data_IF_140883669627
#
_entry.id   IF_140883669627
#
_cell.length_a   1.000
_cell.length_b   1.000
_cell.length_c   1.000
_cell.angle_alpha   90.00
_cell.angle_beta   90.00
_cell.angle_gamma   90.00
#
_symmetry.space_group_name_H-M   'P 1'
#
loop_
_entity.id
_entity.type
_entity.pdbx_description
1 polymer ?
#
# COMPACT_ATOMS: atom_id res chain seq x y z
N UNK A 1 4.59 -10.56 13.52
CA UNK A 1 5.60 -10.74 12.53
C UNK A 1 5.60 -10.02 11.33
N UNK A 2 6.10 -8.38 11.61
CA UNK A 2 5.35 -7.75 10.38
C UNK A 2 5.95 -8.11 8.98
N UNK A 3 5.06 -7.80 7.64
CA UNK A 3 5.57 -8.43 6.80
C UNK A 3 6.47 -8.01 6.56
N UNK A 4 7.57 -6.57 6.30
CA UNK A 4 8.41 -6.29 5.98
C UNK A 4 9.99 -6.79 7.09
N UNK A 5 9.61 -7.63 7.61
CA UNK A 5 10.36 -8.52 8.31
C UNK A 5 11.03 -9.96 8.07
N UNK A 6 10.04 -10.36 6.78
CA UNK A 6 9.84 -11.41 6.31
C UNK A 6 11.29 -11.51 5.04
N UNK A 7 12.46 -12.24 4.44
CA UNK A 7 13.05 -12.12 3.78
C UNK A 7 12.40 -12.62 2.32
N UNK A 8 11.63 -13.37 2.00
CA UNK A 8 10.54 -14.17 1.49
C UNK A 8 9.43 -12.47 0.81
N UNK A 9 9.14 -11.86 1.72
CA UNK A 9 8.35 -10.45 1.64
C UNK A 9 9.40 -9.30 0.31
N UNK A 10 10.78 -9.17 0.61
CA UNK A 10 11.68 -8.83 -0.43
C UNK A 10 11.46 -9.22 -1.43
N UNK A 11 12.07 -11.19 -1.43
CA UNK A 11 12.37 -11.59 -2.74
C UNK A 11 11.29 -11.36 -3.57
N UNK A 12 9.74 -11.67 -2.80
CA UNK A 12 8.78 -11.11 -3.98
C UNK A 12 8.36 -10.14 -4.96
N UNK A 13 9.00 -8.82 -4.32
CA UNK A 13 8.96 -7.73 -4.69
C UNK A 13 10.14 -7.67 -5.37
N UNK A 14 10.91 -8.10 -5.94
CA UNK A 14 12.05 -8.07 -6.26
C UNK A 14 11.72 -7.79 -7.55
N UNK A 15 12.23 -6.17 -9.16
CA UNK A 15 11.83 -6.82 -10.48
C UNK A 15 10.27 -6.57 -10.24
N UNK A 16 9.48 -6.00 -9.44
CA UNK A 16 7.68 -6.69 -9.68
C UNK A 16 7.32 -4.35 -8.94
N UNK A 17 6.50 -4.58 -10.24
CA UNK A 17 5.84 -2.96 -9.90
C UNK A 17 4.72 -2.84 -8.88
N UNK A 18 5.41 -2.63 -7.58
CA UNK A 18 4.32 -2.43 -6.34
C UNK A 18 3.53 -1.34 -6.36
N UNK A 19 2.32 -1.82 -5.54
CA UNK A 19 1.02 -0.64 -5.69
C UNK A 19 1.39 0.75 -5.54
N UNK A 20 2.25 1.04 -4.43
CA UNK A 20 2.64 2.23 -3.84
C UNK A 20 3.51 2.51 -4.78
N UNK A 21 4.36 2.27 -6.14
CA UNK A 21 4.75 2.68 -7.03
C UNK A 21 4.39 2.93 -8.59
N UNK A 22 3.01 2.22 -8.39
CA UNK A 22 2.23 1.96 -9.80
C UNK A 22 1.99 3.37 -10.70
N UNK A 23 1.45 4.46 -9.87
CA UNK A 23 1.41 5.79 -10.48
C UNK A 23 2.42 6.58 -10.97
N UNK A 24 3.67 6.13 -10.26
CA UNK A 24 5.07 6.94 -10.88
C UNK A 24 4.92 5.70 -11.74
N UNK A 25 5.31 4.69 -11.96
CA UNK A 25 5.64 3.86 -13.09
C UNK A 25 4.33 4.09 -14.46
N UNK A 26 3.48 4.38 -14.17
CA UNK A 26 2.62 4.57 -15.47
C UNK A 26 2.87 6.36 -16.12
N UNK A 27 3.34 7.11 -15.49
CA UNK A 27 4.14 8.34 -15.58
C UNK A 27 5.83 8.70 -15.80
N UNK A 28 6.59 7.57 -15.48
CA UNK A 28 7.92 7.72 -15.86
C UNK A 28 8.49 7.51 -17.50
N UNK A 29 9.10 8.04 -17.52
CA UNK A 29 9.61 7.82 -19.07
C UNK A 29 11.05 8.01 -18.58
N UNK A 30 11.94 7.71 -17.81
CA UNK A 30 13.36 7.89 -17.66
C UNK A 30 13.09 6.26 -17.36
N UNK A 31 14.34 5.34 -18.29
CA UNK A 31 14.89 4.49 -17.95
C UNK A 31 15.43 4.13 -16.83
N UNK A 32 16.77 4.71 -16.66
CA UNK A 32 17.26 4.44 -15.80
C UNK A 32 17.06 5.49 -14.24
N UNK A 33 17.49 5.27 -13.11
CA UNK A 33 17.32 5.99 -12.41
C UNK A 33 15.95 5.58 -10.93
N UNK A 34 16.29 6.34 -10.27
CA UNK A 34 15.90 6.00 -8.77
C UNK A 34 14.28 4.87 -8.43
N UNK A 35 13.53 5.04 -9.72
CA UNK A 35 11.95 4.41 -9.94
C UNK A 35 12.60 3.24 -9.79
N UNK A 36 13.42 2.72 -11.26
CA UNK A 36 13.75 1.63 -11.61
C UNK A 36 14.71 0.87 -10.82
N UNK A 37 15.61 1.54 -9.90
CA UNK A 37 16.43 1.14 -8.71
C UNK A 37 15.71 0.45 -7.76
N UNK A 38 14.81 1.37 -7.29
CA UNK A 38 13.84 0.80 -6.41
C UNK A 38 12.51 -0.49 -6.67
N UNK A 39 12.60 -0.92 -7.73
CA UNK A 39 12.21 -1.75 -7.90
C UNK A 39 12.69 -2.74 -8.24
N UNK A 40 14.06 -2.78 -8.40
CA UNK A 40 15.12 -3.56 -8.30
C UNK A 40 15.37 -3.92 -7.32
N UNK A 41 15.22 -3.39 -6.10
CA UNK A 41 15.23 -3.88 -4.85
C UNK A 41 16.22 -2.82 -4.22
N UNK A 42 16.90 -1.56 -4.64
CA UNK A 42 17.30 -0.48 -3.87
C UNK A 42 16.63 0.29 -2.75
N UNK A 43 17.71 -0.23 -1.89
CA UNK A 43 17.10 0.26 0.07
C UNK A 43 17.79 1.91 -0.02
N UNK A 44 16.37 2.92 0.07
CA UNK A 44 16.61 4.04 0.48
C UNK A 44 16.86 3.88 2.53
N UNK A 45 17.16 5.39 2.92
CA UNK A 45 16.88 5.31 4.23
C UNK A 45 15.46 5.65 4.46
N UNK A 46 15.41 4.49 5.64
CA UNK A 46 14.12 4.36 6.62
C UNK A 46 14.32 6.04 7.17
N UNK A 47 12.58 6.97 6.92
CA UNK A 47 12.88 8.05 7.74
C UNK A 47 11.77 7.94 8.87
N UNK A 48 12.03 8.69 9.78
CA UNK A 48 11.39 8.59 11.18
C UNK A 48 9.24 8.80 10.60
N UNK A 49 9.11 9.31 9.59
CA UNK A 49 7.80 9.22 9.44
C UNK A 49 7.12 7.24 8.83
N UNK A 50 8.05 6.58 8.06
CA UNK A 50 8.02 5.55 8.05
C UNK A 50 7.70 4.41 9.26
N UNK A 51 9.06 4.87 9.75
CA UNK A 51 8.95 4.26 11.04
C UNK A 51 7.58 4.46 12.22
N UNK A 52 7.41 5.51 12.31
CA UNK A 52 5.96 5.92 12.71
C UNK A 52 4.59 5.15 12.28
N UNK A 53 4.73 5.51 10.93
CA UNK A 53 3.38 4.64 9.80
C UNK A 53 3.65 3.61 10.49
N UNK A 54 4.00 2.39 10.22
CA UNK A 54 4.16 0.92 10.61
C UNK A 54 3.79 0.66 12.16
N UNK A 55 4.20 1.74 13.06
CA UNK A 55 3.82 1.37 14.46
C UNK A 55 2.57 1.81 14.76
N UNK A 56 1.69 3.02 14.10
CA UNK A 56 0.29 3.37 13.56
C UNK A 56 -0.66 2.50 13.44
N UNK A 57 -0.05 1.93 12.13
CA UNK A 57 -1.17 1.36 11.57
C UNK A 57 -1.74 0.39 11.80
N UNK A 58 -0.69 -0.95 12.84
CA UNK A 58 -1.00 -1.67 13.90
C UNK A 58 -2.06 -1.37 14.49
N UNK A 59 -1.90 -0.68 15.13
CA UNK A 59 -2.59 0.57 15.77
C UNK A 59 -4.56 0.32 15.44
N UNK A 60 -4.44 1.36 14.14
CA UNK A 60 -5.56 1.38 13.02
C UNK A 60 -6.28 0.53 13.20
N UNK A 61 -5.22 -0.64 12.38
CA UNK A 61 -6.31 -2.42 12.25
C UNK A 61 -7.04 -2.54 13.45
N UNK A 62 -6.10 -3.19 14.44
CA UNK A 62 -6.65 -3.34 16.03
C UNK A 62 -8.27 -2.61 16.24
N UNK A 63 -8.16 -1.54 15.85
CA UNK A 63 -9.03 -0.62 16.42
C UNK A 63 -9.93 -0.66 15.19
N UNK A 64 -10.07 -0.66 13.84
CA UNK A 64 -11.44 -0.99 13.28
C UNK A 64 -11.63 -2.53 13.02
N UNK A 65 -10.76 -3.36 13.57
CA UNK A 65 -10.69 -4.82 13.53
C UNK A 65 -12.29 -5.32 15.03
N UNK A 66 -12.47 -4.01 15.80
CA UNK A 66 -13.49 -4.19 16.71
C UNK A 66 -14.78 -3.76 16.50
N UNK A 67 -14.76 -2.77 15.13
CA UNK A 67 -16.31 -2.35 14.88
C UNK A 67 -16.91 -3.01 13.35
N UNK A 68 -15.62 -3.66 12.61
CA UNK A 68 -15.92 -4.62 11.37
C UNK A 68 -15.01 -5.64 11.02
N UNK A 69 -15.49 -6.35 10.26
CA UNK A 69 -14.99 -7.84 9.90
C UNK A 69 -14.25 -8.07 9.50
N UNK A 70 -12.64 -7.14 9.41
CA UNK A 70 -11.30 -6.90 8.51
C UNK A 70 -10.79 -8.06 9.12
N UNK A 71 -9.86 -8.78 8.65
CA UNK A 71 -8.64 -9.71 8.70
C UNK A 71 -7.58 -8.52 7.90
N UNK A 72 -6.45 -8.31 9.23
CA UNK A 72 -5.09 -7.93 8.64
C UNK A 72 -4.71 -8.55 7.49
N UNK A 73 -4.44 -8.16 6.68
CA UNK A 73 -4.50 -8.90 5.00
C UNK A 73 -2.61 -9.54 5.20
N UNK A 74 -2.92 -10.86 5.19
CA UNK A 74 -1.45 -11.50 5.64
C UNK A 74 -1.61 -12.95 4.58
N UNK A 75 -0.74 -13.07 3.79
CA UNK A 75 -0.50 -14.52 2.96
C UNK A 75 -0.48 -13.94 0.89
N UNK A 76 0.59 -14.15 0.47
CA UNK A 76 0.53 -14.19 -1.11
C UNK A 76 -0.52 -14.78 -1.40
N UNK A 77 -1.30 -14.03 -2.88
CA UNK A 77 -1.88 -14.72 -3.30
C UNK A 77 -1.18 -15.12 -4.80
N UNK A 78 -1.55 -16.10 -4.74
CA UNK A 78 -1.03 -16.93 -5.72
C UNK A 78 -1.28 -16.26 -7.50
N UNK A 79 -2.17 -15.53 -7.39
CA UNK A 79 -2.30 -14.49 -8.51
C UNK A 79 -1.34 -13.36 -8.47
N UNK A 80 -0.88 -13.20 -7.43
CA UNK A 80 0.49 -12.43 -7.05
C UNK A 80 1.55 -12.27 -7.44
N UNK A 81 1.74 -13.80 -7.54
CA UNK A 81 3.22 -14.64 -7.89
C UNK A 81 3.59 -14.64 -9.28
N UNK A 82 2.34 -14.62 -9.98
CA UNK A 82 2.84 -14.63 -11.34
C UNK A 82 2.46 -13.57 -12.40
N UNK A 83 2.43 -12.26 -11.69
CA UNK A 83 2.06 -11.33 -11.83
C UNK A 83 3.67 -10.22 -12.14
N UNK A 84 3.63 -9.53 -13.12
CA UNK A 84 4.63 -7.88 -13.08
C UNK A 84 4.02 -6.95 -11.90
N UNK A 85 3.02 -7.32 -11.20
CA UNK A 85 2.67 -6.64 -10.33
C UNK A 85 2.36 -6.95 -9.14
N UNK A 86 3.04 -6.20 -7.95
CA UNK A 86 2.81 -6.86 -6.96
C UNK A 86 2.14 -5.92 -5.67
N UNK A 87 1.14 -6.48 -5.13
CA UNK A 87 0.29 -5.90 -3.96
C UNK A 87 -0.61 -6.36 -3.46
N UNK A 88 -0.55 -5.65 -2.12
CA UNK A 88 -1.04 -5.91 -0.67
C UNK A 88 -1.66 -5.03 0.13
N UNK A 89 -3.30 -4.92 -0.20
CA UNK A 89 -3.68 -3.76 1.51
C UNK A 89 -3.24 -4.35 2.35
N UNK A 90 -3.53 -2.94 3.66
CA UNK A 90 -3.15 -2.98 4.96
C UNK A 90 -4.42 -4.38 5.82
N UNK A 91 -5.33 -4.49 5.25
CA UNK A 91 -6.23 -4.78 6.01
C UNK A 91 -7.29 -5.05 4.82
N UNK A 92 -8.02 -6.35 4.53
CA UNK A 92 -9.08 -6.75 3.60
C UNK A 92 -10.26 -7.03 4.85
N UNK A 93 -11.22 -7.30 4.05
CA UNK A 93 -13.06 -8.06 4.06
C UNK A 93 -13.10 -9.16 2.86
N UNK A 94 -14.65 -9.15 3.36
CA UNK A 94 -14.88 -9.75 1.54
C UNK A 94 -15.16 -8.78 1.17
N UNK A 95 -15.83 -8.00 1.64
CA UNK A 95 -16.75 -6.68 0.76
C UNK A 95 -15.79 -5.71 0.05
N UNK A 96 -14.60 -5.14 0.95
CA UNK A 96 -13.63 -4.19 1.06
C UNK A 96 -12.04 -4.52 1.37
N UNK A 97 -11.36 -3.72 0.47
CA UNK A 97 -9.94 -3.44 0.95
C UNK A 97 -9.81 -2.20 2.37
N UNK A 98 -8.91 -2.50 2.47
CA UNK A 98 -7.73 -0.74 3.63
C UNK A 98 -6.65 -0.37 3.83
N UNK A 99 -6.70 0.54 3.08
CA UNK A 99 -5.30 1.28 3.20
C UNK A 99 -5.45 2.19 4.16
N UNK A 100 -4.52 1.84 5.33
CA UNK A 100 -4.35 2.91 5.99
C UNK A 100 -2.62 4.28 5.85
N UNK A 101 -2.90 5.38 5.99
CA UNK A 101 -1.72 6.52 6.31
C UNK A 101 -1.77 7.05 7.19
N UNK A 102 -0.74 7.16 7.88
CA UNK A 102 -0.49 8.16 9.28
C UNK A 102 0.25 8.54 8.96
N UNK A 103 -0.24 10.23 8.35
CA UNK A 103 0.30 11.51 8.02
C UNK A 103 1.26 11.87 9.59
N UNK A 104 2.19 12.51 9.27
CA UNK A 104 3.21 13.18 10.84
C UNK A 104 2.03 14.60 10.66
N UNK A 105 1.88 15.28 9.94
CA UNK A 105 1.33 16.48 9.69
C UNK A 105 -0.30 16.70 9.51
N UNK A 106 -0.93 17.63 9.61
CA UNK A 106 -2.26 18.14 8.79
C UNK A 106 -1.98 18.81 7.21
N UNK A 107 -0.47 19.47 6.83
CA UNK A 107 -0.43 19.54 6.04
C UNK A 107 -0.13 18.56 5.06
N UNK A 108 0.07 17.41 5.45
CA UNK A 108 0.90 15.98 4.59
C UNK A 108 -0.71 15.22 4.96
N UNK A 109 -1.56 15.26 5.27
CA UNK A 109 -3.10 15.13 5.73
C UNK A 109 -3.48 15.24 4.36
N UNK A 110 -3.71 17.04 3.69
CA UNK A 110 -4.32 17.30 2.94
C UNK A 110 -3.54 17.09 1.55
N UNK A 111 -2.61 16.19 1.30
CA UNK A 111 -2.14 15.55 0.24
C UNK A 111 -2.41 14.26 -0.43
N UNK A 112 -3.04 13.53 0.59
CA UNK A 112 -3.52 12.31 0.46
C UNK A 112 -5.03 12.16 -0.27
N UNK A 113 -5.70 13.78 -0.34
CA UNK A 113 -6.87 13.68 -0.73
C UNK A 113 -7.15 14.67 -1.70
N UNK A 114 -8.03 14.47 -2.39
CA UNK A 114 -8.56 15.93 -3.38
C UNK A 114 -9.72 15.96 -3.84
N UNK A 115 -10.36 16.90 -3.23
CA UNK A 115 -11.47 17.02 -3.45
C UNK A 115 -12.54 16.22 -3.20
N UNK A 116 -12.36 15.79 -1.64
CA UNK A 116 -12.95 14.79 -0.72
C UNK A 116 -12.86 13.03 -1.65
N UNK A 117 -11.60 13.00 -2.82
CA UNK A 117 -11.58 11.71 -2.83
C UNK A 117 -10.19 11.50 -2.67
N UNK A 118 -9.49 9.62 -2.70
CA UNK A 118 -8.17 9.73 -2.29
C UNK A 118 -7.29 10.82 -3.60
N UNK A 119 -6.42 11.24 -3.63
CA UNK A 119 -5.09 11.48 -4.61
C UNK A 119 -4.76 10.80 -5.70
N UNK A 120 -4.76 10.95 -6.82
CA UNK A 120 -4.49 9.90 -8.11
C UNK A 120 -3.16 8.62 -7.87
N UNK A 121 -2.27 9.25 -6.95
CA UNK A 121 -1.58 8.46 -6.62
C UNK A 121 -1.80 7.13 -5.42
N UNK A 122 -2.85 7.80 -4.42
CA UNK A 122 -3.43 6.61 -3.70
C UNK A 122 -4.49 6.12 -4.39
N UNK A 123 -5.41 6.64 -5.20
CA UNK A 123 -6.10 5.84 -5.67
C UNK A 123 -5.75 4.68 -7.15
N UNK A 124 -4.68 5.16 -7.58
CA UNK A 124 -3.72 4.19 -8.39
C UNK A 124 -3.44 3.27 -7.79
N UNK A 125 -2.93 3.22 -6.20
CA UNK A 125 -2.51 2.07 -5.56
C UNK A 125 -3.88 1.12 -4.96
N UNK A 126 -5.08 1.92 -4.66
CA UNK A 126 -6.20 1.11 -4.23
C UNK A 126 -6.45 0.51 -5.24
N UNK A 127 -6.55 0.53 -6.33
CA UNK A 127 -7.18 -0.07 -7.86
C UNK A 127 -6.30 -1.00 -8.29
N UNK A 128 -5.33 -1.17 -7.79
CA UNK A 128 -4.49 -2.23 -8.26
C UNK A 128 -4.65 -3.20 -7.07
N UNK A 129 -4.81 -2.89 -6.10
CA UNK A 129 -5.45 -3.77 -4.80
C UNK A 129 -6.33 -4.53 -5.03
N UNK A 130 -7.57 -3.43 -4.94
CA UNK A 130 -8.86 -3.88 -5.57
C UNK A 130 -8.96 -4.97 -7.18
N UNK A 131 -8.26 -5.09 -7.94
CA UNK A 131 -8.30 -6.06 -8.83
C UNK A 131 -7.61 -6.74 -8.84
N UNK A 132 -6.76 -7.29 -7.80
CA UNK A 132 -5.86 -8.69 -6.94
C UNK A 132 -6.94 -8.89 -6.25
N UNK A 133 -7.57 -7.95 -5.27
CA UNK A 133 -8.38 -9.20 -4.47
C UNK A 133 -9.98 -9.35 -5.21
N UNK A 134 -10.19 -8.99 -6.20
CA UNK A 134 -10.96 -9.34 -6.71
C UNK A 134 -12.81 -8.73 -6.32
N UNK A 135 -11.97 -7.39 -5.26
CA UNK A 135 -13.14 -6.45 -4.74
C UNK A 135 -13.45 -5.87 -5.79
N UNK A 136 -14.70 -4.96 -5.84
CA UNK A 136 -15.49 -3.92 -6.27
C UNK A 136 -14.53 -2.82 -6.63
N UNK A 137 -15.09 -1.67 -7.31
CA UNK A 137 -14.70 -0.58 -7.60
C UNK A 137 -14.14 0.57 -6.58
N UNK A 138 -15.46 0.40 -5.56
CA UNK A 138 -16.10 1.16 -4.43
C UNK A 138 -15.36 1.19 -3.10
N UNK A 139 -15.82 -0.74 -2.72
CA UNK A 139 -15.57 -0.87 -0.87
C UNK A 139 -13.66 -0.77 -0.93
N UNK A 140 -13.55 0.72 -0.59
CA UNK A 140 -12.55 0.68 0.14
C UNK A 140 -12.82 1.45 1.06
N UNK A 141 -11.72 1.48 2.12
CA UNK A 141 -11.81 2.25 3.37
C UNK A 141 -10.06 3.08 3.75
N UNK A 142 -10.16 4.69 3.32
CA UNK A 142 -8.79 4.94 2.97
C UNK A 142 -8.73 5.59 4.32
N UNK A 143 -8.17 4.80 5.64
CA UNK A 143 -7.99 5.86 6.78
C UNK A 143 -6.27 6.65 7.09
N UNK A 144 -7.12 7.40 8.05
CA UNK A 144 -5.51 8.38 8.13
C UNK A 144 -5.83 8.71 9.61
N UNK A 145 -4.28 8.58 10.33
CA UNK A 145 -4.34 9.20 11.78
C UNK A 145 -2.99 9.63 12.10
N UNK A 146 -2.99 10.56 12.37
CA UNK A 146 -2.55 11.88 13.17
C UNK A 146 -1.95 11.13 14.27
#
# INVERSE_FOLDING_TARGET
MDQADSPLWHELRYGRITASKVHAAIQCNILEGCLAESILGAKFKVTKAMKRGQLLEGKVIKKLQKNKQISQAMWISVKCAESLFWCFPDASSDDFIVEVKCPMSESTMTKYFKDGVPADKHLAQMQLQMQQYNTCIFPTLFYLMR
#
